data_IF_906909580312
#
_entry.id   IF_906909580312
#
_cell.length_a   1.000
_cell.length_b   1.000
_cell.length_c   1.000
_cell.angle_alpha   90.00
_cell.angle_beta   90.00
_cell.angle_gamma   90.00
#
_symmetry.space_group_name_H-M   'P 1'
#
loop_
_entity.id
_entity.type
_entity.pdbx_description
1 polymer ?
#
# COMPACT_ATOMS: atom_id res chain seq x y z
N UNK A 1 -26.42 -10.77 23.19
CA UNK A 1 -26.07 -9.93 21.30
C UNK A 1 -25.96 -11.52 20.56
N UNK A 2 -26.66 -11.21 19.01
CA UNK A 2 -27.17 -12.45 18.26
C UNK A 2 -25.13 -12.42 17.42
N UNK A 3 -24.80 -13.63 17.80
CA UNK A 3 -23.48 -14.02 17.04
C UNK A 3 -24.20 -13.42 15.30
N UNK A 4 -23.81 -12.71 14.94
CA UNK A 4 -23.52 -12.45 13.24
C UNK A 4 -23.01 -14.05 12.68
N UNK A 5 -23.86 -14.41 11.74
CA UNK A 5 -23.92 -15.71 11.10
C UNK A 5 -22.99 -15.45 9.71
N UNK A 6 -21.52 -15.60 10.11
CA UNK A 6 -20.68 -15.22 9.23
C UNK A 6 -20.98 -16.58 7.92
N UNK A 7 -20.59 -15.61 6.82
CA UNK A 7 -21.02 -16.64 5.15
C UNK A 7 -19.80 -17.45 5.34
N UNK A 8 -20.06 -18.55 4.88
CA UNK A 8 -19.15 -19.82 3.94
C UNK A 8 -18.06 -19.45 3.24
N UNK A 9 -16.73 -19.50 3.34
CA UNK A 9 -15.88 -18.96 2.36
C UNK A 9 -15.67 -19.77 1.73
N UNK A 10 -15.48 -18.90 0.31
CA UNK A 10 -14.68 -19.27 -1.01
C UNK A 10 -13.51 -19.82 -0.82
N UNK A 11 -12.99 -21.01 -0.72
CA UNK A 11 -11.53 -21.54 -0.69
C UNK A 11 -11.04 -22.14 -2.69
N UNK A 12 -9.53 -21.74 -2.54
CA UNK A 12 -9.26 -22.11 -3.71
C UNK A 12 -8.08 -22.56 -2.98
N UNK A 13 -8.22 -24.36 -3.14
CA UNK A 13 -6.53 -25.20 -3.38
C UNK A 13 -5.78 -25.18 -4.27
N UNK A 14 -4.60 -24.32 -4.42
CA UNK A 14 -3.20 -24.29 -5.67
C UNK A 14 -2.21 -25.77 -5.07
N UNK A 15 -2.34 -26.93 -5.87
CA UNK A 15 -1.49 -27.39 -5.85
C UNK A 15 -0.30 -27.98 -6.69
N UNK A 16 0.56 -28.88 -7.10
CA UNK A 16 1.26 -29.68 -7.69
C UNK A 16 1.22 -31.01 -7.85
N UNK A 17 0.64 -31.81 -9.01
CA UNK A 17 0.39 -32.62 -9.29
C UNK A 17 1.76 -34.03 -8.90
N UNK A 18 2.72 -33.20 -9.03
CA UNK A 18 4.19 -34.11 -9.43
C UNK A 18 4.86 -33.98 -7.89
N UNK A 19 4.67 -33.47 -6.96
CA UNK A 19 4.63 -32.89 -5.63
C UNK A 19 4.19 -34.49 -4.78
N UNK A 20 2.77 -33.55 -3.97
CA UNK A 20 2.15 -34.41 -3.22
C UNK A 20 0.75 -34.42 -3.68
N UNK A 21 0.18 -35.28 -4.68
CA UNK A 21 -0.89 -35.10 -4.42
C UNK A 21 -2.24 -36.15 -4.23
N UNK A 22 -1.56 -37.16 -3.30
CA UNK A 22 -2.74 -37.71 -2.69
C UNK A 22 -2.99 -37.27 -0.88
N UNK A 23 -1.94 -36.63 -0.44
CA UNK A 23 -1.76 -35.37 0.36
C UNK A 23 -2.35 -34.31 0.26
N UNK A 24 -2.74 -33.58 -0.92
CA UNK A 24 -3.67 -32.70 -1.49
C UNK A 24 -4.87 -32.76 -1.30
N UNK A 25 -5.00 -34.27 -2.17
CA UNK A 25 -6.13 -34.79 -2.67
C UNK A 25 -7.25 -35.53 -1.30
N UNK A 26 -6.50 -35.61 -0.10
CA UNK A 26 -7.07 -35.50 1.18
C UNK A 26 -6.89 -34.32 1.84
N UNK A 27 -6.18 -33.46 1.78
CA UNK A 27 -7.05 -31.87 2.46
C UNK A 27 -7.99 -31.78 1.77
N UNK A 28 -8.17 -31.69 0.62
CA UNK A 28 -9.24 -31.42 0.15
C UNK A 28 -10.57 -31.92 0.50
N UNK A 29 -10.50 -33.44 0.38
CA UNK A 29 -11.83 -34.03 1.41
C UNK A 29 -11.94 -33.32 2.51
N UNK A 30 -11.21 -33.16 3.47
CA UNK A 30 -11.22 -32.60 4.66
C UNK A 30 -12.25 -31.00 4.20
N UNK A 31 -11.08 -30.39 3.53
CA UNK A 31 -12.07 -28.89 3.51
C UNK A 31 -13.71 -28.99 2.82
N UNK A 32 -13.56 -30.03 1.64
CA UNK A 32 -15.21 -30.05 1.18
C UNK A 32 -16.56 -30.66 2.00
N UNK A 33 -15.98 -31.29 2.69
CA UNK A 33 -17.11 -31.90 3.86
C UNK A 33 -17.21 -30.74 4.72
N UNK A 34 -16.62 -29.58 4.78
CA UNK A 34 -16.49 -28.30 5.72
C UNK A 34 -16.92 -27.65 5.50
N UNK A 35 -16.66 -27.04 3.89
CA UNK A 35 -17.40 -25.59 3.33
C UNK A 35 -18.55 -26.15 2.24
N UNK A 36 -19.15 -27.50 2.72
CA UNK A 36 -19.48 -27.57 1.40
C UNK A 36 -19.26 -27.19 0.43
N UNK A 37 -18.71 -29.10 -0.36
CA UNK A 37 -18.01 -29.01 -1.99
C UNK A 37 -17.78 -27.92 -3.16
N UNK A 38 -19.29 -27.40 -3.06
CA UNK A 38 -19.48 -25.98 -3.80
C UNK A 38 -18.57 -24.92 -3.46
N UNK A 39 -17.82 -24.77 -2.58
CA UNK A 39 -17.63 -23.52 -1.72
C UNK A 39 -15.61 -23.80 -1.89
N UNK A 40 -15.24 -25.07 -2.31
CA UNK A 40 -13.76 -25.23 -2.42
C UNK A 40 -13.67 -25.75 -3.76
N UNK A 41 -13.12 -25.27 -4.48
CA UNK A 41 -12.21 -25.46 -6.01
C UNK A 41 -10.70 -25.86 -5.70
N UNK A 42 -11.04 -27.42 -6.11
CA UNK A 42 -9.95 -28.07 -6.24
C UNK A 42 -10.12 -29.13 -7.54
N UNK A 43 -8.90 -29.29 -7.87
CA UNK A 43 -8.05 -30.05 -9.20
C UNK A 43 -8.40 -29.54 -10.61
N UNK A 44 -7.79 -29.47 -11.57
CA UNK A 44 -7.77 -29.51 -12.80
C UNK A 44 -8.00 -30.09 -13.59
N UNK A 45 -9.54 -31.12 -13.48
CA UNK A 45 -9.98 -31.55 -14.63
C UNK A 45 -11.50 -31.59 -15.05
N UNK A 46 -12.26 -30.55 -13.80
CA UNK A 46 -13.20 -29.76 -13.75
C UNK A 46 -14.00 -29.01 -14.93
N UNK A 47 -13.31 -28.40 -16.02
CA UNK A 47 -13.11 -27.65 -16.87
C UNK A 47 -14.41 -28.15 -18.19
N UNK A 48 -15.44 -28.19 -18.35
CA UNK A 48 -15.97 -28.25 -19.29
C UNK A 48 -15.59 -28.16 -21.01
N UNK A 49 -15.35 -29.39 -21.59
CA UNK A 49 -15.18 -29.89 -22.77
C UNK A 49 -15.46 -28.45 -23.85
N UNK A 50 -14.28 -27.90 -24.07
CA UNK A 50 -14.46 -26.52 -25.27
C UNK A 50 -14.20 -25.23 -24.62
N UNK A 51 -13.77 -24.94 -22.85
CA UNK A 51 -13.57 -23.73 -22.46
C UNK A 51 -12.18 -23.72 -22.33
N UNK A 52 -11.71 -22.26 -22.34
CA UNK A 52 -10.18 -21.83 -22.10
C UNK A 52 -9.91 -22.18 -21.05
N UNK A 53 -9.41 -23.48 -20.94
CA UNK A 53 -8.33 -23.01 -19.09
C UNK A 53 -8.28 -22.62 -18.46
N UNK A 54 -7.62 -21.47 -18.59
CA UNK A 54 -6.76 -20.36 -18.40
C UNK A 54 -7.96 -19.36 -17.57
N UNK A 55 -8.75 -18.85 -18.24
CA UNK A 55 -9.87 -17.96 -18.10
C UNK A 55 -10.67 -18.56 -16.99
N UNK A 56 -10.97 -19.75 -16.81
CA UNK A 56 -11.97 -20.63 -15.26
C UNK A 56 -11.22 -20.44 -14.37
N UNK A 57 -9.98 -20.12 -14.66
CA UNK A 57 -9.28 -21.13 -13.17
C UNK A 57 -8.93 -19.29 -12.57
N UNK A 58 -8.75 -18.40 -13.54
CA UNK A 58 -8.38 -17.08 -13.49
C UNK A 58 -9.84 -16.59 -12.70
N UNK A 59 -11.08 -16.58 -13.22
CA UNK A 59 -12.34 -16.64 -12.57
C UNK A 59 -12.40 -17.23 -11.39
N UNK A 60 -11.78 -18.26 -10.98
CA UNK A 60 -12.37 -18.61 -9.73
C UNK A 60 -11.63 -18.17 -8.88
N UNK A 61 -10.29 -17.86 -9.18
CA UNK A 61 -9.14 -16.79 -8.47
C UNK A 61 -9.84 -15.78 -7.70
N UNK A 62 -10.62 -14.64 -8.87
CA UNK A 62 -10.93 -13.16 -8.73
C UNK A 62 -12.14 -13.57 -7.05
N UNK A 63 -12.93 -14.83 -7.68
CA UNK A 63 -14.42 -15.12 -7.06
C UNK A 63 -13.75 -15.80 -5.33
N UNK A 64 -12.26 -16.44 -5.32
CA UNK A 64 -12.27 -16.95 -4.22
C UNK A 64 -12.21 -15.75 -3.12
N UNK A 65 -12.52 -16.30 -1.93
CA UNK A 65 -12.25 -15.36 -0.21
C UNK A 65 -10.49 -15.95 0.21
N UNK A 66 -10.14 -16.93 -0.10
CA UNK A 66 -9.09 -17.58 0.59
C UNK A 66 -8.40 -18.59 -0.39
N UNK A 67 -7.08 -18.35 -1.07
CA UNK A 67 -6.16 -19.19 -1.73
C UNK A 67 -5.23 -20.42 -0.76
N UNK A 68 -5.24 -21.10 -0.77
CA UNK A 68 -4.55 -22.13 -0.23
C UNK A 68 -3.45 -22.85 -1.12
N UNK A 69 -2.04 -22.62 -1.00
CA UNK A 69 -0.97 -22.85 -1.44
C UNK A 69 -0.24 -24.27 -0.98
N UNK A 70 -0.37 -25.36 -1.81
CA UNK A 70 -0.31 -26.66 -1.00
C UNK A 70 1.78 -26.73 -1.58
N UNK A 71 1.97 -27.25 -0.39
CA UNK A 71 3.84 -26.95 -0.50
C UNK A 71 4.10 -28.38 -0.02
N UNK A 72 4.43 -29.64 -0.90
CA UNK A 72 5.41 -30.53 -0.76
C UNK A 72 6.89 -30.85 -0.70
N UNK A 73 7.44 -32.11 -0.84
CA UNK A 73 8.55 -31.54 -0.84
C UNK A 73 9.76 -31.36 -1.92
N UNK A 74 8.77 -31.54 -2.85
CA UNK A 74 9.51 -31.08 -4.00
C UNK A 74 8.98 -29.75 -4.97
N UNK A 75 8.48 -29.08 -3.63
CA UNK A 75 7.72 -27.46 -4.63
C UNK A 75 8.59 -26.71 -5.14
N UNK A 76 10.17 -26.42 -4.45
CA UNK A 76 11.38 -25.74 -4.71
C UNK A 76 11.86 -26.38 -5.78
N UNK A 77 12.32 -27.59 -6.36
CA UNK A 77 12.56 -27.90 -7.23
C UNK A 77 11.61 -27.48 -8.33
N UNK A 78 10.73 -28.07 -8.57
CA UNK A 78 9.33 -27.98 -9.57
C UNK A 78 9.58 -26.41 -9.79
N UNK A 79 9.09 -25.65 -8.80
CA UNK A 79 9.08 -24.09 -9.44
C UNK A 79 10.40 -23.70 -9.99
N UNK A 80 12.01 -24.40 -9.97
CA UNK A 80 12.71 -24.01 -10.61
C UNK A 80 12.91 -24.13 -11.67
N UNK A 81 12.47 -25.42 -11.86
CA UNK A 81 12.53 -26.53 -13.38
C UNK A 81 11.67 -25.94 -14.43
N UNK A 82 10.37 -25.37 -13.38
CA UNK A 82 9.42 -24.76 -14.66
C UNK A 82 9.70 -23.37 -15.02
N UNK A 83 10.74 -22.77 -13.83
CA UNK A 83 10.91 -21.47 -14.44
C UNK A 83 11.85 -21.29 -15.50
N UNK A 84 12.29 -22.40 -16.24
CA UNK A 84 13.32 -22.05 -17.17
C UNK A 84 12.58 -22.43 -18.27
N UNK A 85 11.21 -23.66 -18.50
CA UNK A 85 10.46 -24.21 -19.76
C UNK A 85 9.23 -23.61 -19.61
N UNK A 86 8.53 -23.68 -19.03
CA UNK A 86 6.79 -23.53 -19.44
C UNK A 86 6.50 -22.65 -18.19
N UNK A 87 4.91 -22.09 -18.94
CA UNK A 87 4.35 -21.62 -17.78
C UNK A 87 3.53 -22.02 -16.55
N UNK A 88 4.29 -21.85 -15.75
CA UNK A 88 3.88 -22.68 -14.52
C UNK A 88 2.78 -22.00 -13.67
N UNK A 89 1.64 -22.61 -13.92
CA UNK A 89 0.55 -22.42 -13.52
C UNK A 89 -0.03 -22.14 -12.03
N UNK A 90 0.88 -22.60 -11.38
CA UNK A 90 0.56 -22.83 -9.65
C UNK A 90 1.47 -21.61 -9.08
N UNK A 91 2.45 -20.87 -9.84
CA UNK A 91 3.10 -19.88 -9.82
C UNK A 91 2.04 -18.80 -9.73
N UNK A 92 1.44 -18.63 -11.19
CA UNK A 92 0.81 -17.51 -11.52
C UNK A 92 -0.66 -17.15 -11.23
N UNK A 93 -1.43 -18.59 -10.52
CA UNK A 93 -2.23 -18.42 -9.75
C UNK A 93 -1.84 -17.67 -8.67
N UNK A 94 -0.75 -18.44 -7.76
CA UNK A 94 -0.48 -17.54 -6.15
C UNK A 94 -0.38 -16.07 -6.58
N UNK A 95 0.58 -16.04 -7.96
CA UNK A 95 0.93 -14.37 -7.71
C UNK A 95 -0.41 -13.59 -8.52
N UNK A 96 -1.04 -14.20 -9.17
CA UNK A 96 -2.63 -13.41 -9.44
C UNK A 96 -3.59 -13.26 -8.04
N UNK A 97 -3.69 -14.11 -7.10
CA UNK A 97 -4.20 -14.10 -5.55
C UNK A 97 -3.15 -12.55 -5.24
N UNK A 98 -2.30 -12.98 -4.91
CA UNK A 98 -1.19 -11.83 -4.27
C UNK A 98 -1.76 -10.43 -4.89
N UNK A 99 -1.60 -10.38 -5.87
CA UNK A 99 -1.55 -8.96 -7.00
C UNK A 99 -3.38 -8.96 -6.40
N UNK A 100 -4.58 -9.49 -6.30
CA UNK A 100 -5.62 -9.54 -6.21
C UNK A 100 -6.01 -9.02 -4.21
N UNK A 101 -4.88 -8.93 -3.92
CA UNK A 101 -5.02 -8.85 -2.31
C UNK A 101 -6.14 -10.17 -1.37
N UNK A 102 -6.03 -11.50 -2.29
CA UNK A 102 -6.42 -12.41 -1.50
C UNK A 102 -5.87 -12.64 0.20
N UNK A 103 -6.46 -13.35 0.52
CA UNK A 103 -5.92 -13.83 1.94
C UNK A 103 -5.30 -15.49 0.78
N UNK A 104 -3.98 -15.62 1.16
CA UNK A 104 -2.89 -16.75 0.37
C UNK A 104 -2.19 -17.48 1.51
N UNK A 105 -2.43 -18.70 2.05
CA UNK A 105 -2.31 -19.78 3.26
C UNK A 105 -1.61 -20.66 2.31
N UNK A 106 -0.06 -20.35 2.82
CA UNK A 106 1.15 -21.80 2.31
C UNK A 106 0.83 -22.68 3.27
N UNK A 107 0.56 -23.90 2.77
CA UNK A 107 0.73 -25.56 3.93
C UNK A 107 1.21 -26.14 3.50
N UNK A 108 2.54 -26.46 4.07
CA UNK A 108 3.19 -27.68 4.17
C UNK A 108 2.63 -28.96 4.46
N UNK A 109 2.89 -30.17 3.79
CA UNK A 109 2.59 -31.30 3.60
C UNK A 109 3.40 -32.07 3.03
N UNK A 110 3.39 -33.66 3.80
CA UNK A 110 4.07 -34.80 2.97
C UNK A 110 5.37 -35.13 3.76
N UNK A 111 5.34 -33.85 4.69
CA UNK A 111 6.89 -33.89 5.41
C UNK A 111 7.73 -32.62 4.91
N UNK A 112 6.94 -32.05 3.88
CA UNK A 112 7.52 -30.42 3.45
C UNK A 112 7.97 -29.62 4.70
N UNK A 113 9.04 -29.29 4.88
CA UNK A 113 9.21 -27.95 5.95
C UNK A 113 9.15 -26.17 4.76
N UNK A 114 8.96 -25.59 5.77
CA UNK A 114 8.78 -24.40 5.06
C UNK A 114 10.02 -23.69 4.32
N UNK A 115 9.53 -23.51 3.09
CA UNK A 115 10.50 -22.92 2.00
C UNK A 115 11.30 -21.87 2.43
N UNK A 116 12.74 -21.91 2.18
CA UNK A 116 13.29 -20.02 2.33
C UNK A 116 12.82 -19.18 1.29
N UNK A 117 12.15 -17.86 2.17
CA UNK A 117 11.98 -17.21 1.02
C UNK A 117 12.84 -16.43 -0.37
N UNK A 118 14.61 -16.94 0.40
CA UNK A 118 15.38 -16.56 -0.72
C UNK A 118 15.15 -17.40 -2.12
N UNK A 119 14.56 -19.02 -1.87
CA UNK A 119 14.93 -19.86 -2.58
C UNK A 119 13.35 -19.36 -3.44
N UNK A 120 12.53 -18.76 -3.62
CA UNK A 120 11.42 -18.54 -4.41
C UNK A 120 11.47 -17.85 -5.23
N UNK A 121 10.44 -17.71 -6.41
CA UNK A 121 10.49 -16.96 -7.37
C UNK A 121 9.86 -15.98 -6.87
N UNK A 122 10.25 -14.44 -7.59
CA UNK A 122 9.76 -13.38 -6.80
C UNK A 122 8.70 -12.95 -7.02
N UNK A 123 7.75 -13.45 -8.15
CA UNK A 123 6.13 -13.20 -7.78
C UNK A 123 5.53 -13.87 -6.68
N UNK A 124 5.89 -14.75 -6.18
CA UNK A 124 5.40 -15.81 -4.84
C UNK A 124 5.89 -15.39 -3.59
N UNK A 125 7.20 -14.57 -4.04
CA UNK A 125 7.57 -14.65 -2.46
C UNK A 125 6.85 -13.83 -1.52
N UNK A 126 5.93 -12.49 -1.74
CA UNK A 126 5.33 -12.48 -0.68
C UNK A 126 4.06 -13.55 -0.25
N UNK A 127 3.89 -14.64 -0.63
CA UNK A 127 3.24 -15.37 0.09
C UNK A 127 4.08 -15.55 1.42
N UNK A 128 5.25 -16.02 1.53
CA UNK A 128 6.31 -16.39 2.12
C UNK A 128 6.42 -15.45 3.24
N UNK A 129 6.10 -14.27 3.27
CA UNK A 129 6.12 -13.24 5.15
C UNK A 129 5.10 -13.26 5.34
N UNK A 130 4.04 -14.32 5.27
CA UNK A 130 2.82 -14.96 5.73
C UNK A 130 2.91 -16.47 6.55
N UNK A 131 2.25 -16.38 7.67
CA UNK A 131 2.62 -18.05 8.46
C UNK A 131 1.99 -18.77 7.49
N UNK A 132 3.30 -19.80 7.17
CA UNK A 132 3.19 -20.94 6.42
C UNK A 132 2.62 -22.03 7.65
N UNK A 133 1.66 -22.70 7.70
CA UNK A 133 0.94 -24.10 8.50
C UNK A 133 2.16 -25.24 7.70
N UNK A 134 2.30 -25.77 8.87
CA UNK A 134 3.10 -27.19 8.42
C UNK A 134 2.26 -28.40 9.33
N UNK A 135 1.49 -29.15 8.35
CA UNK A 135 0.80 -30.30 8.42
C UNK A 135 1.83 -31.57 8.98
N UNK A 136 1.54 -32.48 9.98
CA UNK A 136 2.71 -33.44 10.01
C UNK A 136 2.04 -34.64 8.87
N UNK A 137 2.86 -35.67 8.60
CA UNK A 137 2.59 -36.65 7.70
C UNK A 137 2.61 -38.10 8.82
N UNK A 138 1.45 -38.57 9.14
CA UNK A 138 0.23 -38.27 8.51
C UNK A 138 -0.63 -37.26 9.54
N UNK A 139 -1.28 -36.32 8.47
CA UNK A 139 -2.38 -35.31 9.18
C UNK A 139 -3.53 -36.01 9.52
N UNK A 140 -4.52 -35.79 10.03
CA UNK A 140 -5.89 -35.94 10.46
C UNK A 140 -6.53 -35.10 10.41
N UNK A 141 -7.92 -35.12 10.76
CA UNK A 141 -9.08 -34.03 10.36
C UNK A 141 -8.95 -33.01 11.82
N UNK A 142 -8.47 -33.39 12.47
CA UNK A 142 -8.26 -32.68 13.84
C UNK A 142 -6.91 -31.36 13.60
N UNK A 143 -6.14 -31.99 12.75
CA UNK A 143 -5.12 -30.57 12.49
C UNK A 143 -5.58 -29.95 11.16
N UNK A 144 -6.62 -30.19 10.54
CA UNK A 144 -7.27 -29.51 9.40
C UNK A 144 -8.10 -28.87 9.69
N UNK A 145 -9.08 -29.19 10.77
CA UNK A 145 -9.84 -28.49 11.65
C UNK A 145 -9.17 -26.90 11.85
N UNK A 146 -7.85 -27.13 12.79
CA UNK A 146 -7.68 -26.26 13.44
C UNK A 146 -6.88 -25.40 12.26
N UNK A 147 -6.64 -25.75 11.39
CA UNK A 147 -5.68 -24.97 9.78
C UNK A 147 -7.27 -24.00 9.51
N UNK A 148 -8.52 -24.66 9.55
CA UNK A 148 -9.76 -24.21 9.15
C UNK A 148 -10.41 -22.91 9.91
N UNK A 149 -9.85 -23.24 11.20
CA UNK A 149 -10.49 -22.16 12.08
C UNK A 149 -9.75 -21.05 11.73
N UNK A 150 -7.87 -21.15 12.04
CA UNK A 150 -7.20 -20.15 11.68
C UNK A 150 -7.20 -19.08 10.80
N UNK A 151 -7.89 -19.94 9.70
CA UNK A 151 -8.05 -19.37 8.17
C UNK A 151 -9.27 -18.09 8.20
N UNK A 152 -10.35 -19.03 9.03
CA UNK A 152 -11.52 -18.41 8.86
C UNK A 152 -11.43 -17.04 10.19
N UNK A 153 -10.98 -17.32 11.04
CA UNK A 153 -10.52 -16.06 11.71
C UNK A 153 -9.38 -15.22 11.34
N UNK A 154 -8.47 -15.47 11.15
CA UNK A 154 -7.19 -14.43 10.11
C UNK A 154 -8.12 -14.00 8.87
N UNK A 155 -8.92 -14.27 8.09
CA UNK A 155 -9.85 -13.63 6.88
C UNK A 155 -11.01 -13.09 7.76
N UNK A 156 -11.76 -13.28 8.75
CA UNK A 156 -12.66 -12.45 9.68
C UNK A 156 -12.23 -11.42 10.23
N UNK A 157 -11.09 -11.32 10.91
CA UNK A 157 -10.33 -10.19 11.00
C UNK A 157 -10.15 -9.08 10.24
N UNK A 158 -9.29 -9.74 9.20
CA UNK A 158 -8.96 -8.37 8.50
C UNK A 158 -10.25 -7.95 7.39
N UNK A 159 -11.55 -8.97 7.71
CA UNK A 159 -12.52 -8.36 6.65
C UNK A 159 -13.13 -7.18 7.80
N UNK A 160 -13.10 -7.58 9.11
CA UNK A 160 -13.76 -6.42 10.18
C UNK A 160 -12.94 -5.30 10.50
N UNK A 161 -11.27 -5.26 10.34
CA UNK A 161 -10.13 -4.11 10.08
C UNK A 161 -10.59 -3.57 9.09
N UNK A 162 -10.92 -4.18 7.83
CA UNK A 162 -11.57 -3.57 6.47
C UNK A 162 -12.94 -2.50 6.84
N UNK A 163 -13.45 -3.26 7.22
CA UNK A 163 -14.90 -2.77 6.67
C UNK A 163 -15.23 -1.64 8.54
N UNK A 164 -14.16 -1.76 9.70
CA UNK A 164 -14.06 -0.77 10.55
C UNK A 164 -13.47 0.48 10.01
N UNK A 165 -12.15 0.24 9.50
CA UNK A 165 -11.34 1.25 8.25
C UNK A 165 -12.50 1.97 7.26
N UNK A 166 -13.32 1.36 6.72
CA UNK A 166 -14.56 1.80 5.64
C UNK A 166 -15.46 2.86 6.33
N UNK A 167 -15.71 1.93 7.96
CA UNK A 167 -16.78 3.02 8.52
C UNK A 167 -16.01 3.93 9.20
N UNK A 168 -14.58 3.92 9.76
CA UNK A 168 -14.10 5.23 9.88
C UNK A 168 -13.75 6.34 8.35
N UNK A 169 -13.86 5.74 7.30
CA UNK A 169 -14.17 6.30 6.38
C UNK A 169 -15.55 7.18 6.04
N UNK A 170 -16.52 6.46 6.42
CA UNK A 170 -17.97 7.21 6.53
C UNK A 170 -18.28 8.17 7.41
N UNK A 171 -17.76 8.16 8.53
CA UNK A 171 -17.92 9.37 9.35
C UNK A 171 -17.11 10.42 9.16
N UNK A 172 -15.51 9.98 8.96
CA UNK A 172 -14.46 11.21 8.66
C UNK A 172 -13.07 10.46 8.17
N UNK A 173 -12.84 10.52 6.67
CA UNK A 173 -11.86 10.20 6.13
C UNK A 173 -10.63 10.75 6.72
N UNK A 174 -10.47 11.83 7.21
CA UNK A 174 -9.89 12.61 7.93
C UNK A 174 -8.38 12.22 8.76
N UNK A 175 -8.79 11.66 9.98
CA UNK A 175 -7.67 11.14 10.77
C UNK A 175 -7.37 9.53 10.30
N UNK A 176 -7.92 8.87 8.95
CA UNK A 176 -7.14 7.33 8.60
C UNK A 176 -6.01 8.28 7.63
N UNK A 177 -6.61 9.50 6.69
CA UNK A 177 -5.44 9.76 5.79
C UNK A 177 -4.60 10.87 6.17
N UNK A 178 -4.58 11.43 7.60
CA UNK A 178 -3.63 12.36 8.15
C UNK A 178 -2.28 11.10 8.75
N UNK A 179 -3.23 10.15 9.25
CA UNK A 179 -2.36 9.24 9.49
C UNK A 179 -1.55 8.65 8.68
N UNK A 180 -2.17 7.61 7.94
CA UNK A 180 -1.30 7.55 6.26
C UNK A 180 -0.21 8.63 5.02
N UNK A 181 -0.89 9.67 5.38
CA UNK A 181 0.04 10.42 4.80
C UNK A 181 1.41 10.42 6.06
N UNK A 182 1.35 10.72 7.19
CA UNK A 182 2.87 11.05 7.68
C UNK A 182 3.42 9.45 7.91
N UNK A 183 2.94 8.44 8.23
CA UNK A 183 3.86 7.18 8.05
C UNK A 183 4.12 7.06 6.89
N UNK A 184 3.03 6.94 5.66
CA UNK A 184 4.02 6.27 3.92
C UNK A 184 4.72 7.93 3.73
N UNK A 185 4.69 8.99 3.64
CA UNK A 185 5.43 10.19 3.07
C UNK A 185 5.80 10.91 3.88
N UNK A 186 5.45 11.62 5.01
CA UNK A 186 5.93 12.80 5.69
C UNK A 186 7.15 12.01 6.51
N UNK A 187 7.09 10.85 7.35
CA UNK A 187 7.70 10.33 8.07
C UNK A 187 9.05 9.72 7.43
N UNK A 188 9.24 9.31 6.32
CA UNK A 188 9.71 8.67 4.91
C UNK A 188 10.50 9.72 4.59
N UNK A 189 10.07 10.40 4.11
CA UNK A 189 10.79 11.76 3.45
C UNK A 189 11.37 12.77 4.09
N UNK A 190 11.36 13.08 5.49
CA UNK A 190 12.30 13.64 6.52
C UNK A 190 13.35 12.62 6.75
N UNK A 191 13.19 11.38 7.00
CA UNK A 191 14.03 10.50 7.65
C UNK A 191 15.37 10.16 6.33
N UNK A 192 14.83 10.40 4.51
CA UNK A 192 15.67 10.41 3.47
C UNK A 192 16.45 11.61 3.86
N UNK A 193 16.23 12.88 3.82
CA UNK A 193 16.92 14.14 3.54
C UNK A 193 17.38 14.31 5.23
N UNK A 194 17.27 13.71 6.24
CA UNK A 194 18.03 13.72 7.46
C UNK A 194 18.95 12.85 7.67
N UNK A 195 18.54 11.45 7.62
CA UNK A 195 19.95 10.81 7.51
C UNK A 195 21.38 10.83 7.43
N UNK A 196 21.96 10.38 8.42
CA UNK A 196 23.08 10.78 8.61
C UNK A 196 24.15 9.81 8.71
N UNK A 197 25.42 9.73 8.46
CA UNK A 197 26.06 8.52 8.35
C UNK A 197 26.54 7.85 9.57
N UNK A 198 27.10 7.00 9.82
CA UNK A 198 27.13 6.11 11.09
C UNK A 198 28.00 6.94 12.16
N UNK A 199 28.55 7.95 11.43
CA UNK A 199 30.17 9.15 12.40
C UNK A 199 29.31 10.44 12.58
N UNK A 200 27.80 10.39 12.20
CA UNK A 200 27.06 11.56 12.50
C UNK A 200 27.79 12.65 11.94
N UNK A 201 28.81 12.68 10.91
CA UNK A 201 29.63 14.10 10.16
C UNK A 201 28.84 14.65 9.50
N UNK A 202 28.23 14.09 8.64
CA UNK A 202 27.68 14.15 6.92
C UNK A 202 26.05 13.71 6.89
N UNK A 203 25.78 14.28 6.18
CA UNK A 203 24.17 13.50 5.55
C UNK A 203 24.51 12.29 4.66
N UNK A 204 23.89 10.86 4.85
CA UNK A 204 24.36 9.82 4.24
C UNK A 204 24.06 9.87 2.67
N UNK A 205 22.44 10.68 2.70
CA UNK A 205 21.99 10.50 1.11
C UNK A 205 22.31 11.92 0.60
N UNK A 206 22.30 11.21 -0.59
CA UNK A 206 22.83 13.04 -1.66
C UNK A 206 21.27 13.52 -2.37
N UNK A 207 21.33 14.26 -2.62
CA UNK A 207 20.18 15.22 -3.20
C UNK A 207 20.26 15.58 -4.54
N UNK A 208 20.06 15.06 -5.49
CA UNK A 208 20.91 16.12 -7.19
C UNK A 208 19.08 16.71 -7.24
N UNK A 209 19.20 18.06 -7.73
CA UNK A 209 18.54 19.10 -8.03
C UNK A 209 18.09 18.77 -9.47
N UNK A 210 17.22 19.36 -10.08
CA UNK A 210 17.36 19.72 -11.59
C UNK A 210 16.29 20.70 -11.82
N UNK A 211 16.91 22.32 -12.04
CA UNK A 211 16.21 23.27 -12.84
C UNK A 211 15.27 23.22 -13.83
N UNK A 212 14.62 23.64 -14.17
CA UNK A 212 13.83 23.55 -15.44
C UNK A 212 14.95 24.12 -16.42
N UNK A 213 15.64 25.24 -16.50
CA UNK A 213 16.70 25.81 -17.46
C UNK A 213 18.27 25.61 -17.09
N UNK A 214 18.11 24.35 -16.01
CA UNK A 214 20.04 24.31 -15.18
C UNK A 214 20.62 23.10 -15.83
N UNK A 215 21.54 23.25 -15.51
CA UNK A 215 22.40 22.10 -15.42
C UNK A 215 22.07 21.47 -13.61
N UNK A 216 22.18 19.71 -13.86
CA UNK A 216 21.61 19.81 -12.67
C UNK A 216 22.90 19.10 -11.60
N UNK A 217 22.97 19.82 -10.38
CA UNK A 217 23.75 19.71 -9.02
C UNK A 217 23.31 19.35 -8.28
N UNK A 218 24.16 18.73 -7.11
CA UNK A 218 23.98 18.24 -5.80
C UNK A 218 23.49 19.21 -4.89
N UNK A 219 22.97 19.12 -3.33
CA UNK A 219 23.10 19.68 -2.30
C UNK A 219 24.33 19.20 -1.90
N UNK A 220 25.10 19.89 -0.91
CA UNK A 220 25.88 19.95 -0.20
C UNK A 220 25.87 18.71 0.60
N UNK A 221 26.33 17.48 1.20
CA UNK A 221 26.29 16.70 2.25
C UNK A 221 26.57 17.12 3.32
N UNK A 222 27.50 17.95 3.92
CA UNK A 222 27.95 18.20 5.24
C UNK A 222 26.84 18.90 5.64
N UNK A 223 26.77 19.13 7.28
CA UNK A 223 25.64 19.52 8.20
C UNK A 223 25.34 20.90 8.26
N UNK A 224 26.40 21.68 7.54
CA UNK A 224 25.74 23.12 7.31
C UNK A 224 24.65 23.36 6.06
N UNK A 225 25.41 22.76 5.55
CA UNK A 225 24.60 23.04 3.50
C UNK A 225 23.50 22.75 3.34
N UNK A 226 23.01 21.80 4.17
CA UNK A 226 21.61 21.02 4.44
C UNK A 226 21.03 21.40 5.79
N UNK A 227 20.99 22.44 6.87
CA UNK A 227 21.18 22.68 8.14
C UNK A 227 19.81 23.20 7.95
N UNK A 228 19.54 24.32 6.59
CA UNK A 228 17.92 24.51 6.81
C UNK A 228 17.02 23.97 5.58
N UNK A 229 17.24 22.92 5.31
CA UNK A 229 16.58 22.23 4.28
C UNK A 229 15.56 21.16 5.06
N UNK A 230 14.20 22.25 4.58
CA UNK A 230 12.56 21.35 5.36
C UNK A 230 11.85 20.56 4.21
N UNK A 231 10.72 20.17 4.58
CA UNK A 231 9.76 19.50 4.09
C UNK A 231 8.21 20.33 4.26
N UNK A 232 8.10 20.61 2.85
CA UNK A 232 6.92 21.94 3.07
C UNK A 232 5.58 21.38 2.64
N UNK A 233 4.81 21.09 3.75
CA UNK A 233 3.71 20.36 3.59
C UNK A 233 2.32 21.55 3.03
N UNK A 234 1.61 22.11 1.90
CA UNK A 234 0.68 22.43 1.67
C UNK A 234 -0.46 22.11 1.65
N UNK A 235 -1.09 23.19 3.16
CA UNK A 235 -2.56 23.16 3.58
C UNK A 235 -3.36 23.85 2.83
N UNK A 236 -4.15 22.99 1.18
CA UNK A 236 -4.96 24.01 1.01
C UNK A 236 -6.27 24.69 1.46
N UNK A 237 -6.61 25.93 0.35
CA UNK A 237 -8.01 26.43 1.51
C UNK A 237 -9.12 25.60 1.51
N UNK A 238 -9.14 24.99 0.04
CA UNK A 238 -10.65 23.94 -0.58
C UNK A 238 -9.74 22.71 -1.27
N UNK A 239 -10.55 21.36 -1.39
CA UNK A 239 -10.12 20.55 -1.90
C UNK A 239 -10.09 20.61 -3.47
N UNK A 240 -10.60 21.36 -3.97
CA UNK A 240 -10.37 21.25 -5.74
C UNK A 240 -8.75 22.09 -5.49
N UNK A 241 -8.38 22.86 -4.84
CA UNK A 241 -7.25 23.09 -4.89
C UNK A 241 -5.99 22.31 -5.08
N UNK A 242 -6.54 21.00 -4.83
CA UNK A 242 -5.25 20.38 -5.24
C UNK A 242 -5.71 19.32 -6.56
N UNK A 243 -6.68 19.60 -7.22
CA UNK A 243 -7.06 18.92 -8.54
C UNK A 243 -5.81 19.16 -9.24
N UNK A 244 -5.09 18.13 -10.59
CA UNK A 244 -4.62 18.39 -11.00
C UNK A 244 -4.52 19.23 -12.15
N UNK A 245 -5.75 19.34 -12.67
CA UNK A 245 -5.92 21.13 -13.70
C UNK A 245 -5.59 22.32 -13.30
N UNK A 246 -5.89 22.35 -11.59
CA UNK A 246 -4.81 23.31 -11.03
C UNK A 246 -3.64 23.21 -10.72
N UNK A 247 -3.48 22.40 -10.12
CA UNK A 247 -1.78 22.12 -9.55
C UNK A 247 -0.51 21.98 -10.77
N UNK A 248 -1.35 21.27 -11.74
CA UNK A 248 -0.31 21.04 -13.07
C UNK A 248 0.86 22.18 -13.56
N UNK A 249 -0.17 23.28 -14.02
CA UNK A 249 0.92 24.29 -13.94
C UNK A 249 1.69 24.70 -12.87
N UNK A 250 1.80 24.82 -12.08
CA UNK A 250 2.81 24.97 -10.95
C UNK A 250 3.67 23.72 -11.12
N UNK A 251 2.98 22.74 -10.71
CA UNK A 251 4.09 21.57 -10.47
C UNK A 251 5.10 21.46 -11.99
N UNK A 252 4.89 21.90 -12.83
CA UNK A 252 5.35 21.84 -13.98
C UNK A 252 6.72 22.99 -14.05
N UNK A 253 6.71 23.86 -13.34
CA UNK A 253 7.35 24.95 -13.13
C UNK A 253 8.38 24.99 -11.68
N UNK A 254 8.04 24.00 -11.29
CA UNK A 254 9.14 23.82 -10.21
C UNK A 254 9.93 22.43 -10.74
N UNK A 255 11.32 23.27 -10.05
CA UNK A 255 12.88 22.26 -9.59
C UNK A 255 12.01 20.89 -9.11
N UNK A 256 12.74 19.65 -9.80
CA UNK A 256 12.78 18.79 -9.30
C UNK A 256 13.82 17.59 -8.67
N UNK A 257 13.29 17.11 -7.87
CA UNK A 257 15.18 16.68 -6.54
C UNK A 257 14.64 15.23 -6.69
N UNK A 258 16.00 14.71 -6.61
CA UNK A 258 16.50 13.20 -6.57
C UNK A 258 16.81 12.56 -5.31
N UNK A 259 16.61 12.11 -4.29
CA UNK A 259 16.91 11.94 -2.78
C UNK A 259 18.16 10.39 -3.25
N UNK A 260 19.06 10.12 -4.01
CA UNK A 260 19.89 8.77 -3.99
C UNK A 260 20.74 8.10 -2.47
N UNK A 261 20.04 6.65 -1.74
CA UNK A 261 20.39 6.33 -1.10
C UNK A 261 21.82 5.49 -1.57
N UNK A 262 22.83 5.47 -0.76
CA UNK A 262 23.94 4.41 -0.90
C UNK A 262 23.37 3.06 -1.03
N UNK A 263 23.34 2.55 -1.88
CA UNK A 263 23.14 0.81 -1.96
C UNK A 263 21.97 0.74 -2.34
N UNK A 264 21.24 2.00 -2.49
CA UNK A 264 19.33 1.40 -2.73
C UNK A 264 18.96 1.42 -4.26
N UNK A 265 18.23 0.24 -4.57
CA UNK A 265 17.64 -0.02 -5.85
C UNK A 265 16.94 1.48 -6.44
N UNK A 266 16.42 1.89 -5.68
CA UNK A 266 15.38 3.22 -6.22
C UNK A 266 15.38 4.74 -5.90
N UNK A 267 15.84 5.68 -6.73
CA UNK A 267 15.60 6.55 -5.97
C UNK A 267 14.35 7.38 -5.61
N UNK A 268 14.59 8.22 -4.57
CA UNK A 268 12.68 8.93 -4.43
C UNK A 268 12.73 10.33 -5.10
N UNK A 269 12.28 10.44 -5.96
CA UNK A 269 11.84 11.78 -6.57
C UNK A 269 11.06 12.48 -5.43
N UNK A 270 10.93 14.07 -5.51
CA UNK A 270 10.55 14.70 -4.86
C UNK A 270 9.83 16.10 -5.80
N UNK A 271 9.19 16.75 -5.51
CA UNK A 271 8.96 18.16 -6.10
C UNK A 271 9.96 19.51 -4.87
N UNK A 272 10.57 20.16 -5.71
CA UNK A 272 11.72 20.78 -5.01
C UNK A 272 11.45 22.47 -5.28
N UNK A 273 11.13 23.30 -3.62
CA UNK A 273 10.56 24.81 -3.94
C UNK A 273 12.05 25.96 -3.62
N UNK A 274 12.26 26.38 -4.23
CA UNK A 274 13.49 27.62 -4.20
C UNK A 274 12.53 28.90 -3.71
N UNK A 275 13.28 29.32 -2.00
CA UNK A 275 12.81 30.50 -1.58
C UNK A 275 13.97 31.21 -1.03
N UNK A 276 13.92 32.21 -1.61
CA UNK A 276 15.37 33.98 -1.03
C UNK A 276 16.40 32.96 -1.34
N UNK A 277 16.60 31.96 -2.31
CA UNK A 277 17.97 31.30 -2.76
C UNK A 277 18.04 30.07 -2.21
N UNK A 278 17.44 29.82 -0.87
CA UNK A 278 17.07 28.39 -0.13
C UNK A 278 16.37 27.31 -1.00
N UNK A 279 16.61 26.14 -0.90
CA UNK A 279 15.97 24.99 -1.13
C UNK A 279 15.21 24.19 -0.31
N UNK A 280 13.57 23.71 -0.42
CA UNK A 280 13.08 23.03 0.34
C UNK A 280 12.35 21.96 -0.41
N UNK A 281 12.31 20.89 -0.13
CA UNK A 281 11.16 19.76 -0.42
C UNK A 281 9.65 20.41 -0.35
N UNK A 282 8.99 20.20 -1.48
CA UNK A 282 7.80 20.74 -1.13
C UNK A 282 6.71 19.43 -1.52
N UNK A 283 4.94 19.09 -1.00
CA UNK A 283 4.20 18.29 -1.51
C UNK A 283 2.88 18.92 -1.55
N UNK A 284 2.11 18.28 -1.68
CA UNK A 284 0.52 18.49 -1.44
C UNK A 284 0.14 17.46 -1.21
N UNK A 285 -0.61 17.29 -0.28
CA UNK A 285 -1.04 16.17 0.34
C UNK A 285 -2.17 15.36 -0.66
N UNK A 286 -1.80 14.04 -1.35
CA UNK A 286 -2.71 14.04 -2.30
C UNK A 286 -3.85 12.87 -1.42
N UNK A 287 -4.04 12.41 -0.56
CA UNK A 287 -4.88 11.66 0.72
C UNK A 287 -6.09 12.65 0.46
N UNK A 288 -5.60 14.08 0.39
CA UNK A 288 -7.09 15.39 -0.35
C UNK A 288 -8.02 14.65 -1.24
N UNK A 289 -7.32 14.15 -2.53
CA UNK A 289 -8.18 13.42 -3.51
C UNK A 289 -9.28 12.69 -3.22
N UNK A 290 -8.90 11.63 -1.89
CA UNK A 290 -9.72 10.47 -1.28
C UNK A 290 -10.58 11.26 -0.73
N UNK A 291 -10.68 12.49 0.31
CA UNK A 291 -11.06 12.98 1.07
C UNK A 291 -12.56 13.73 -0.31
N UNK A 292 -11.75 14.30 -1.20
CA UNK A 292 -13.29 14.94 -2.33
C UNK A 292 -13.74 14.27 -3.15
N UNK A 293 -13.21 12.62 -3.46
CA UNK A 293 -13.82 11.67 -3.71
C UNK A 293 -15.09 11.28 -2.36
N UNK A 294 -14.86 11.21 -1.23
CA UNK A 294 -15.73 10.91 -0.08
C UNK A 294 -16.69 11.94 -0.47
N UNK A 295 -16.04 13.12 -0.13
CA UNK A 295 -17.41 14.12 -0.36
C UNK A 295 -18.39 14.26 -1.58
N UNK A 296 -18.15 14.12 -2.75
CA UNK A 296 -18.54 13.65 -3.94
C UNK A 296 -19.64 12.43 -3.73
N UNK A 297 -19.07 11.43 -3.20
CA UNK A 297 -20.29 10.53 -3.11
C UNK A 297 -21.41 10.55 -2.01
N UNK A 298 -21.28 11.50 -1.05
CA UNK A 298 -22.25 11.84 -0.14
C UNK A 298 -23.10 12.87 -0.56
N UNK A 299 -22.75 14.06 -1.24
CA UNK A 299 -23.36 14.65 -1.91
C UNK A 299 -24.59 13.94 -2.58
N UNK A 300 -23.70 12.57 -3.56
CA UNK A 300 -24.29 11.52 -4.61
C UNK A 300 -26.05 11.23 -3.73
N UNK A 301 -25.62 10.48 -2.28
CA UNK A 301 -26.22 9.77 -2.09
C UNK A 301 -27.33 10.37 -0.76
N UNK A 302 -26.89 11.86 -0.60
CA UNK A 302 -27.64 12.19 0.78
C UNK A 302 -29.38 12.91 0.64
N UNK A 303 -29.78 12.13 0.82
CA UNK A 303 -31.29 12.23 0.56
C UNK A 303 -32.16 12.75 1.90
N UNK A 304 -33.07 13.84 2.32
CA UNK A 304 -32.79 14.75 0.75
C UNK A 304 -31.56 15.71 1.01
N UNK A 305 -31.59 16.04 0.07
CA UNK A 305 -30.48 16.82 -0.58
C UNK A 305 -30.52 18.26 0.36
N UNK A 306 -29.35 18.22 0.71
CA UNK A 306 -28.41 19.19 1.44
C UNK A 306 -27.90 20.65 0.77
N UNK A 307 -28.11 21.68 1.66
CA UNK A 307 -27.59 23.19 0.85
C UNK A 307 -26.21 23.58 0.86
N UNK A 308 -26.02 23.83 -0.35
CA UNK A 308 -24.51 23.81 -0.46
C UNK A 308 -23.54 24.18 0.52
N UNK A 309 -24.07 24.96 1.23
CA UNK A 309 -23.30 25.45 2.83
C UNK A 309 -22.98 24.53 3.80
N UNK A 310 -23.82 23.27 4.03
CA UNK A 310 -23.63 22.14 4.56
C UNK A 310 -21.91 21.40 4.02
N UNK A 311 -22.01 21.06 2.56
CA UNK A 311 -21.17 20.55 2.37
C UNK A 311 -19.86 21.69 2.12
N UNK A 312 -19.82 22.76 2.18
CA UNK A 312 -19.02 23.65 2.42
C UNK A 312 -18.46 23.67 3.51
N UNK A 313 -18.79 23.71 4.47
CA UNK A 313 -18.50 23.53 6.29
C UNK A 313 -18.16 22.14 6.72
N UNK A 314 -18.55 20.94 5.89
CA UNK A 314 -18.12 19.70 6.24
C UNK A 314 -16.69 19.67 5.50
N UNK A 315 -16.30 19.99 4.20
CA UNK A 315 -15.17 20.44 3.68
C UNK A 315 -14.07 21.09 4.52
N UNK A 316 -14.47 21.73 4.91
CA UNK A 316 -13.66 22.74 5.97
C UNK A 316 -13.35 21.99 7.59
N UNK A 317 -14.10 21.60 7.90
CA UNK A 317 -14.32 20.64 8.78
C UNK A 317 -13.14 18.94 8.78
N UNK A 318 -13.21 18.58 7.76
CA UNK A 318 -12.27 17.66 7.27
C UNK A 318 -11.16 17.77 6.84
N UNK A 319 -10.80 18.98 6.07
CA UNK A 319 -9.90 19.85 6.14
C UNK A 319 -8.98 20.22 7.59
N UNK A 320 -9.54 20.78 8.24
CA UNK A 320 -9.55 20.86 9.81
C UNK A 320 -8.90 19.62 10.92
N UNK A 321 -9.38 18.71 10.64
CA UNK A 321 -9.50 17.47 11.01
C UNK A 321 -8.13 16.94 10.93
N UNK A 322 -7.59 16.64 9.40
CA UNK A 322 -6.66 16.05 9.01
C UNK A 322 -5.68 16.84 9.14
N UNK A 323 -5.57 18.68 8.97
CA UNK A 323 -4.27 19.22 9.81
C UNK A 323 -4.43 18.75 11.09
N UNK A 324 -5.22 18.89 12.14
CA UNK A 324 -4.93 18.81 13.66
C UNK A 324 -4.49 17.31 14.23
N UNK A 325 -5.11 16.25 13.09
CA UNK A 325 -4.60 15.11 13.22
C UNK A 325 -2.92 14.63 13.21
N UNK A 326 -2.97 15.24 11.73
CA UNK A 326 -1.43 15.21 10.82
C UNK A 326 -0.32 16.16 11.93
N UNK A 327 -0.60 17.56 12.78
CA UNK A 327 0.38 18.31 13.59
C UNK A 327 0.31 17.55 14.58
N UNK A 328 -0.08 16.59 15.18
CA UNK A 328 -0.47 15.53 16.26
C UNK A 328 0.55 14.33 16.65
N UNK A 329 0.44 13.87 15.18
CA UNK A 329 1.23 12.69 14.62
C UNK A 329 2.34 13.66 14.58
N UNK A 330 3.11 14.44 14.16
CA UNK A 330 4.61 15.34 13.71
C UNK A 330 4.45 15.51 15.35
N UNK A 331 4.16 16.06 16.20
CA UNK A 331 4.27 16.69 17.86
C UNK A 331 4.26 15.55 18.49
N UNK A 332 3.96 14.34 18.35
CA UNK A 332 3.83 12.92 19.59
C UNK A 332 5.14 11.65 18.77
N UNK A 333 5.12 12.32 17.78
CA UNK A 333 6.33 11.22 17.37
C UNK A 333 7.59 11.27 18.04
N UNK A 334 8.37 10.08 17.97
CA UNK A 334 9.34 9.57 19.24
C UNK A 334 10.67 9.69 18.18
N UNK A 335 10.34 10.50 17.10
CA UNK A 335 11.59 10.86 16.40
C UNK A 335 12.47 11.70 16.73
N UNK A 336 13.42 11.65 16.57
CA UNK A 336 14.93 12.95 16.99
C UNK A 336 14.58 14.46 17.23
N UNK A 337 14.80 15.16 17.68
CA UNK A 337 14.11 16.32 18.08
C UNK A 337 14.98 17.13 16.83
N UNK A 338 15.38 17.06 15.93
CA UNK A 338 15.49 17.38 14.62
C UNK A 338 14.87 17.18 13.23
N UNK A 339 13.90 15.83 13.78
CA UNK A 339 13.30 15.71 12.82
C UNK A 339 11.50 16.75 12.69
N UNK A 340 11.29 17.21 14.06
CA UNK A 340 9.67 18.01 13.66
C UNK A 340 10.81 19.29 13.13
N UNK A 341 11.38 19.96 13.07
CA UNK A 341 12.10 21.49 12.48
C UNK A 341 12.17 21.25 11.38
N UNK A 342 12.68 20.08 10.92
CA UNK A 342 12.06 19.81 9.42
C UNK A 342 10.92 19.92 8.20
N UNK A 343 9.83 20.10 9.61
CA UNK A 343 8.51 20.22 8.83
C UNK A 343 7.66 21.60 8.80
N UNK A 344 7.40 21.69 8.07
CA UNK A 344 6.94 23.06 7.63
C UNK A 344 5.71 23.29 7.03
N UNK A 345 4.37 23.76 7.55
CA UNK A 345 3.28 23.47 6.82
C UNK A 345 2.82 25.07 6.31
N UNK A 346 2.65 24.92 5.25
CA UNK A 346 2.42 26.50 4.64
C UNK A 346 0.90 25.93 4.37
N UNK A 347 -0.25 26.55 5.30
CA UNK A 347 -1.66 26.57 5.39
C UNK A 347 -2.07 28.04 4.92
N UNK A 348 -3.31 27.66 3.80
CA UNK A 348 -3.67 28.60 3.40
C UNK A 348 -5.52 29.48 3.53
N UNK A 349 -5.88 30.05 4.09
CA UNK A 349 -7.13 30.34 4.38
C UNK A 349 -8.39 30.71 2.99
N UNK A 350 -7.57 30.79 2.06
CA UNK A 350 -8.66 31.20 0.73
C UNK A 350 -7.97 31.14 -0.67
N UNK A 351 -8.62 31.37 -1.93
CA UNK A 351 -8.27 30.92 -2.94
C UNK A 351 -7.72 31.60 -3.41
N UNK A 352 -7.79 32.78 -3.29
CA UNK A 352 -7.05 34.40 -3.92
C UNK A 352 -5.14 34.03 -3.57
N UNK A 353 -5.48 34.06 -2.44
CA UNK A 353 -3.95 34.25 -2.06
C UNK A 353 -3.20 32.72 -2.65
N UNK A 354 -4.00 31.65 -2.54
CA UNK A 354 -3.47 30.33 -2.51
C UNK A 354 -2.96 30.70 -4.12
N UNK A 355 -3.88 30.87 -5.30
CA UNK A 355 -3.74 30.67 -6.22
C UNK A 355 -2.78 32.01 -6.89
N UNK A 356 -2.49 33.17 -6.05
CA UNK A 356 -1.61 34.18 -6.38
C UNK A 356 0.48 33.54 -5.77
N UNK A 357 -0.10 32.66 -5.09
CA UNK A 357 1.04 32.49 -4.44
C UNK A 357 1.68 30.44 -5.64
N UNK A 358 0.80 30.00 -5.78
CA UNK A 358 1.00 29.33 -7.10
C UNK A 358 1.40 29.93 -8.43
N UNK A 359 1.30 30.92 -8.90
CA UNK A 359 1.37 31.90 -9.43
C UNK A 359 2.88 32.12 -9.77
N UNK A 360 3.22 32.78 -8.30
CA UNK A 360 4.43 32.95 -8.00
C UNK A 360 5.69 32.08 -8.72
N UNK A 361 4.86 30.73 -8.72
CA UNK A 361 6.22 29.44 -9.19
C UNK A 361 6.74 29.81 -10.47
N UNK A 362 6.11 30.74 -11.29
CA UNK A 362 6.01 30.87 -12.65
C UNK A 362 6.78 32.21 -12.96
N UNK A 363 6.79 33.39 -11.91
CA UNK A 363 7.60 34.29 -11.57
C UNK A 363 9.13 34.11 -12.12
N UNK A 364 9.75 34.51 -13.24
CA UNK A 364 11.03 34.58 -13.31
C UNK A 364 11.46 35.43 -11.58
N UNK A 365 12.51 34.68 -10.92
CA UNK A 365 12.76 36.00 -9.70
C UNK A 365 13.18 36.71 -9.89
N UNK A 366 12.12 37.92 -9.72
CA UNK A 366 12.90 39.10 -9.95
C UNK A 366 13.65 39.48 -8.34
N UNK A 367 14.25 39.84 -8.72
CA UNK A 367 15.70 40.04 -7.26
C UNK A 367 15.36 40.71 -6.42
N UNK A 368 16.25 40.53 -5.09
CA UNK A 368 16.18 40.93 -3.94
C UNK A 368 17.46 40.15 -3.52
#
# INVERSE_FOLDING_TARGET
MAKVQKRPLRVFISYRRDDAPQQAQLLWKYFAVRYRNKNVFFDREGISAGAEFSDEINRKIRECDVLVAVIGPRWIELIKDYAIEQNDYVRNEIALALAQKKLVVPVCIGGAQTPDVKQMHWQVRPMMTRNAEVLPDPFRDAEVRRLLSSIEETFFQREDQRREAAKLDETSPAAGLALGYFVNFIRKTVRLITAKTPEGDRYANTIKITELDGEPFYLGNDLQSRSDLRLHIVLPPQLECIRLETLKPALQSLPKGTVNQPGGDRPYSCQVWKVAGQYGIIDFPTPYLVMDEWIQRRKAQGTPAQPPSHWQNLEADELGRFETVLRSWVEDSNEESDFRDRIHFIRFTDKKHYQQWLDDFRAPSIGG
#
